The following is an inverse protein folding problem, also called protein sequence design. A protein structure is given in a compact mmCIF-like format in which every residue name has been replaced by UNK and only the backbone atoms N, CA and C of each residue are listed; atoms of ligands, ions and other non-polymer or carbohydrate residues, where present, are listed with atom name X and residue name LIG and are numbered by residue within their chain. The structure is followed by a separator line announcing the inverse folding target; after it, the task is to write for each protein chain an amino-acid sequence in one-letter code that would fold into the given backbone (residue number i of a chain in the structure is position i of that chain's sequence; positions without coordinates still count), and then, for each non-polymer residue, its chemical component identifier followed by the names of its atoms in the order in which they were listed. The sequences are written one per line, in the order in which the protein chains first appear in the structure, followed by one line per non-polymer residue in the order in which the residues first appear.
data_IF_806852037952
#
_entry.id   IF_806852037952
#
_cell.length_a   1.000
_cell.length_b   1.000
_cell.length_c   1.000
_cell.angle_alpha   90.00
_cell.angle_beta   90.00
_cell.angle_gamma   90.00
#
_symmetry.space_group_name_H-M   'P 1'
#
loop_
_entity.id
_entity.type
_entity.pdbx_description
1 polymer ?
#
# COMPACT_ATOMS: atom_id res chain seq x y z
N UNK A 1 1.99 3.65 5.74
CA UNK A 1 1.31 2.08 5.50
C UNK A 1 1.65 2.22 4.30
N UNK A 2 2.22 3.27 3.02
CA UNK A 2 2.79 2.71 2.22
C UNK A 2 1.75 1.47 1.09
N UNK A 3 2.41 1.11 0.20
CA UNK A 3 2.32 0.06 -0.60
C UNK A 3 1.58 -0.93 -0.32
N UNK A 4 1.49 -1.20 1.35
CA UNK A 4 0.70 -2.02 2.02
C UNK A 4 -0.67 -1.81 2.97
N UNK A 5 -1.14 -0.47 2.08
CA UNK A 5 -1.78 0.23 3.04
C UNK A 5 -3.58 -0.44 2.02
N UNK A 6 -3.51 -0.66 0.82
CA UNK A 6 -4.04 -1.47 0.42
C UNK A 6 -4.86 -2.84 0.94
N UNK A 7 -3.94 -3.89 1.18
CA UNK A 7 -4.10 -4.73 2.56
C UNK A 7 -4.37 -4.22 3.82
N UNK A 8 -3.54 -3.47 4.61
CA UNK A 8 -4.51 -2.76 5.97
C UNK A 8 -5.74 -2.52 6.32
N UNK A 9 -6.45 -2.17 5.02
CA UNK A 9 -7.81 -1.24 4.64
C UNK A 9 -8.57 -2.50 4.91
N UNK A 10 -8.25 -3.86 4.00
CA UNK A 10 -8.90 -4.79 3.99
C UNK A 10 -9.17 -5.22 4.86
N UNK A 11 -8.19 -5.35 5.92
CA UNK A 11 -8.27 -6.09 7.21
C UNK A 11 -9.68 -5.10 8.43
N UNK A 12 -8.76 -4.18 8.24
CA UNK A 12 -9.57 -2.77 9.21
C UNK A 12 -11.35 -3.47 8.59
N UNK A 13 -11.86 -3.05 7.44
CA UNK A 13 -13.10 -3.67 6.54
C UNK A 13 -13.45 -4.38 7.33
N UNK A 14 -12.84 -5.87 7.33
CA UNK A 14 -13.11 -7.48 7.70
C UNK A 14 -14.11 -7.21 9.33
N UNK A 15 -12.75 -6.47 10.03
CA UNK A 15 -12.72 -6.36 11.39
C UNK A 15 -14.34 -5.24 12.01
N UNK A 16 -14.64 -4.26 11.00
CA UNK A 16 -15.48 -3.25 10.89
C UNK A 16 -16.98 -4.54 10.40
N UNK A 17 -16.97 -5.15 9.56
CA UNK A 17 -17.97 -6.07 8.71
C UNK A 17 -18.23 -7.17 10.19
N UNK A 18 -16.93 -7.73 11.14
CA UNK A 18 -17.49 -8.00 12.12
C UNK A 18 -18.36 -7.55 13.26
N UNK A 19 -18.39 -6.27 13.26
CA UNK A 19 -19.42 -5.57 14.61
C UNK A 19 -20.69 -5.57 13.37
N UNK A 20 -20.39 -4.61 12.14
CA UNK A 20 -22.00 -4.07 12.29
C UNK A 20 -22.32 -5.47 10.80
N UNK A 21 -23.19 -5.59 11.26
CA UNK A 21 -24.51 -6.72 10.87
C UNK A 21 -24.79 -6.47 9.58
N UNK A 22 -24.87 -7.08 8.43
CA UNK A 22 -25.60 -7.06 7.29
C UNK A 22 -24.94 -5.66 6.66
N UNK A 23 -24.05 -5.22 6.44
CA UNK A 23 -24.11 -4.34 5.79
C UNK A 23 -22.41 -4.18 4.72
N UNK A 24 -22.11 -3.27 4.22
CA UNK A 24 -21.24 -3.17 3.13
C UNK A 24 -20.10 -2.69 3.76
N UNK A 25 -18.90 -2.99 2.92
CA UNK A 25 -17.84 -1.72 3.21
C UNK A 25 -16.85 -1.57 2.20
N UNK A 26 -16.87 -0.37 1.65
CA UNK A 26 -16.22 -0.19 0.66
C UNK A 26 -14.59 0.07 0.93
N UNK A 27 -13.75 -0.30 -0.06
CA UNK A 27 -12.24 0.07 0.60
C UNK A 27 -11.79 0.43 -1.10
N UNK A 28 -11.09 1.60 -0.77
CA UNK A 28 -10.55 2.72 -2.16
C UNK A 28 -9.12 2.74 -1.90
N UNK A 29 -8.70 2.44 -2.53
CA UNK A 29 -6.94 2.55 -2.72
C UNK A 29 -6.62 3.62 -3.65
N UNK A 30 -6.52 4.82 -3.98
CA UNK A 30 -5.70 5.62 -4.61
C UNK A 30 -4.16 5.96 -4.61
N UNK A 31 -3.41 6.07 -5.28
CA UNK A 31 -1.91 6.25 -5.70
C UNK A 31 -1.36 7.29 -6.64
N UNK A 32 -1.45 8.66 -6.40
CA UNK A 32 -0.44 9.60 -7.04
C UNK A 32 0.91 9.97 -6.84
N UNK A 33 1.48 9.76 -7.81
CA UNK A 33 3.09 10.25 -8.28
C UNK A 33 3.37 11.95 -8.39
N UNK A 34 2.13 12.25 -8.77
CA UNK A 34 2.52 13.57 -9.74
C UNK A 34 3.50 14.54 -8.83
N UNK A 35 3.69 14.79 -7.22
CA UNK A 35 4.53 15.07 -6.23
C UNK A 35 5.76 14.64 -6.48
N UNK A 36 6.04 13.32 -6.34
CA UNK A 36 6.75 12.11 -5.91
C UNK A 36 8.05 12.30 -6.87
N UNK A 37 8.05 13.24 -8.44
CA UNK A 37 8.98 13.11 -9.39
C UNK A 37 10.24 13.19 -9.22
N UNK A 38 11.18 12.32 -9.32
CA UNK A 38 12.82 13.16 -8.66
C UNK A 38 13.32 13.42 -9.79
N UNK A 39 14.19 14.75 -9.52
CA UNK A 39 14.41 15.18 -11.01
C UNK A 39 16.09 15.46 -11.12
N UNK A 40 16.63 14.62 -9.91
CA UNK A 40 18.41 14.74 -9.52
C UNK A 40 18.96 13.17 -10.84
N UNK A 41 20.02 13.08 -10.57
CA UNK A 41 20.91 11.90 -11.03
C UNK A 41 21.24 10.92 -9.89
N UNK A 42 20.71 10.74 -9.09
CA UNK A 42 21.04 9.76 -7.70
C UNK A 42 20.50 8.59 -8.64
N UNK A 43 21.56 7.39 -8.89
CA UNK A 43 20.39 6.25 -9.76
C UNK A 43 19.73 5.67 -8.45
N UNK A 44 19.73 5.49 -7.07
CA UNK A 44 18.90 5.07 -6.26
C UNK A 44 17.34 5.60 -6.38
N UNK A 45 17.51 6.65 -6.29
CA UNK A 45 16.04 7.54 -6.33
C UNK A 45 15.56 7.46 -7.65
N UNK A 46 16.32 7.43 -8.91
CA UNK A 46 15.97 7.47 -10.12
C UNK A 46 14.88 6.40 -10.50
N UNK A 47 14.94 4.97 -9.84
CA UNK A 47 14.09 4.03 -9.64
C UNK A 47 12.91 4.14 -9.33
N UNK A 48 12.47 4.63 -8.45
CA UNK A 48 10.99 5.46 -7.76
C UNK A 48 10.25 6.10 -9.35
N UNK A 49 11.01 6.51 -10.14
CA UNK A 49 10.11 7.62 -11.46
C UNK A 49 9.73 6.15 -12.31
N UNK A 50 10.94 5.31 -12.61
CA UNK A 50 10.64 3.81 -13.63
C UNK A 50 10.04 2.90 -13.03
N UNK A 51 9.71 2.43 -11.46
CA UNK A 51 8.44 1.77 -10.99
C UNK A 51 7.43 2.22 -10.47
N UNK A 52 6.83 3.49 -10.07
CA UNK A 52 5.64 3.97 -9.61
C UNK A 52 5.04 4.58 -10.58
N UNK A 53 3.72 3.84 -10.19
CA UNK A 53 2.65 4.70 -10.91
C UNK A 53 1.21 5.13 -10.60
N UNK A 54 0.36 6.16 -11.59
CA UNK A 54 -1.10 6.61 -10.75
C UNK A 54 -1.77 5.48 -10.88
N UNK A 55 -2.55 4.82 -10.26
CA UNK A 55 -3.79 3.92 -10.24
C UNK A 55 -4.35 4.35 -9.01
N UNK A 56 -5.29 3.84 -9.07
CA UNK A 56 -6.47 3.50 -7.75
C UNK A 56 -7.01 1.93 -8.53
N UNK A 57 -7.92 1.58 -7.04
CA UNK A 57 -8.61 0.58 -6.80
C UNK A 57 -9.66 0.78 -5.97
N UNK A 58 -10.54 -0.20 -6.11
CA UNK A 58 -11.57 -0.32 -5.27
C UNK A 58 -12.40 -1.42 -4.92
N UNK A 59 -12.76 -2.05 -3.70
CA UNK A 59 -13.17 -3.65 -3.29
C UNK A 59 -14.32 -3.17 -2.64
N UNK A 60 -15.22 -4.00 -2.88
CA UNK A 60 -16.93 -4.18 -2.17
C UNK A 60 -16.30 -5.35 -0.84
N UNK A 61 -16.69 -5.33 0.42
CA UNK A 61 -16.90 -6.28 0.64
C UNK A 61 -18.12 -6.41 1.05
N UNK A 62 -18.73 -7.79 1.67
CA UNK A 62 -20.42 -8.13 2.39
C UNK A 62 -19.99 -8.89 3.15
N UNK A 63 -20.56 -8.64 4.55
CA UNK A 63 -21.27 -10.19 5.36
C UNK A 63 -22.75 -10.33 4.79
N UNK A 64 -23.39 -9.74 4.04
CA UNK A 64 -24.87 -10.59 3.88
C UNK A 64 -24.66 -12.05 2.96
N UNK A 65 -25.49 -12.93 4.16
CA UNK A 65 -25.48 -13.94 3.65
C UNK A 65 -25.89 -14.34 2.59
N UNK A 66 -26.74 -13.47 1.53
CA UNK A 66 -27.51 -13.47 0.44
C UNK A 66 -25.89 -13.34 -0.54
N UNK A 67 -25.78 -12.43 -0.45
CA UNK A 67 -24.37 -11.74 -1.41
C UNK A 67 -22.98 -12.81 -2.09
N UNK A 68 -23.23 -14.14 -1.12
CA UNK A 68 -22.29 -15.52 -0.67
C UNK A 68 -22.04 -16.15 -2.08
N UNK A 69 -23.23 -16.36 -2.45
CA UNK A 69 -23.93 -16.51 -3.96
C UNK A 69 -23.07 -15.85 -5.47
N UNK A 70 -22.83 -14.55 -5.46
CA UNK A 70 -22.34 -13.77 -6.05
C UNK A 70 -21.13 -13.25 -6.20
N UNK A 71 -20.38 -13.48 -5.17
CA UNK A 71 -19.23 -13.12 -4.27
C UNK A 71 -17.86 -13.23 -5.33
N UNK A 72 -17.36 -12.53 -6.04
CA UNK A 72 -15.86 -13.50 -6.69
C UNK A 72 -14.87 -14.07 -5.74
N UNK A 73 -14.94 -14.00 -4.73
CA UNK A 73 -13.64 -13.83 -3.66
C UNK A 73 -14.44 -14.40 -2.34
N UNK A 74 -13.94 -14.88 -1.31
CA UNK A 74 -13.79 -15.16 0.21
C UNK A 74 -13.01 -14.67 0.84
N UNK A 75 -12.49 -13.31 1.92
CA UNK A 75 -11.76 -13.25 3.03
C UNK A 75 -11.56 -14.46 3.66
N UNK A 76 -10.86 -14.76 4.02
CA UNK A 76 -10.44 -16.38 4.92
C UNK A 76 -9.34 -15.29 6.37
N UNK A 77 -7.82 -15.18 6.08
CA UNK A 77 -7.14 -15.03 6.27
C UNK A 77 -6.40 -13.75 6.47
N UNK A 78 -6.34 -12.58 7.04
CA UNK A 78 -5.41 -11.80 6.46
C UNK A 78 -4.14 -11.62 8.06
N UNK A 79 -3.06 -11.25 7.58
CA UNK A 79 -1.49 -11.58 8.22
C UNK A 79 -1.06 -10.11 8.17
N UNK A 80 -0.33 -9.44 8.96
CA UNK A 80 0.48 -8.48 8.94
C UNK A 80 1.43 -8.96 9.96
N UNK A 81 3.01 -8.75 9.31
CA UNK A 81 4.37 -8.93 9.96
C UNK A 81 5.08 -7.14 10.05
N UNK A 82 5.75 -7.30 10.79
CA UNK A 82 6.11 -5.80 10.87
C UNK A 82 7.74 -5.91 11.24
N UNK A 83 8.58 -5.16 10.89
CA UNK A 83 9.72 -5.64 10.40
C UNK A 83 10.91 -4.33 10.74
N UNK A 84 10.05 -3.23 11.22
CA UNK A 84 10.66 -1.61 11.39
C UNK A 84 11.76 -1.56 12.52
N UNK A 85 11.94 -2.45 13.01
CA UNK A 85 13.50 -2.74 13.92
C UNK A 85 14.30 -3.31 13.29
N UNK A 86 13.99 -3.81 12.54
CA UNK A 86 15.50 -4.42 11.67
C UNK A 86 16.19 -3.66 10.64
N UNK A 87 17.22 -2.64 10.71
CA UNK A 87 17.78 -1.37 9.85
C UNK A 87 17.60 -1.46 8.72
N UNK A 88 18.04 -2.88 7.94
CA UNK A 88 17.82 -3.08 6.19
C UNK A 88 16.41 -2.69 6.20
N UNK A 89 15.59 -3.35 7.02
CA UNK A 89 14.01 -2.92 6.36
C UNK A 89 13.54 -1.67 6.78
N UNK A 90 14.22 -0.75 7.32
CA UNK A 90 13.82 0.34 7.66
C UNK A 90 14.13 1.18 6.91
N UNK A 91 15.57 1.13 6.02
CA UNK A 91 16.70 2.04 5.58
C UNK A 91 16.03 1.50 4.15
N UNK A 92 15.38 0.44 3.75
CA UNK A 92 15.19 -0.19 2.02
C UNK A 92 14.37 0.88 1.34
N UNK A 93 13.58 1.87 1.93
CA UNK A 93 13.23 2.80 0.79
C UNK A 93 13.07 4.43 2.18
N UNK A 94 13.64 5.26 1.42
CA UNK A 94 13.71 6.03 2.54
C UNK A 94 13.94 7.57 1.70
N UNK A 95 12.96 8.81 1.97
CA UNK A 95 12.55 9.89 1.40
C UNK A 95 13.77 10.94 1.82
N UNK A 96 14.52 11.07 1.08
CA UNK A 96 15.76 12.48 1.70
C UNK A 96 16.33 13.25 0.38
N UNK A 97 16.75 14.32 0.92
CA UNK A 97 17.49 15.07 -0.22
C UNK A 97 19.01 14.41 -1.02
N UNK A 98 19.23 14.70 -2.47
CA UNK A 98 20.09 13.99 -2.83
C UNK A 98 21.31 14.88 -2.25
N UNK A 99 22.53 14.73 -2.81
CA UNK A 99 23.61 16.04 -2.53
C UNK A 99 23.47 17.45 -3.24
N UNK A 100 22.81 17.58 -4.15
CA UNK A 100 22.44 18.61 -4.73
C UNK A 100 21.07 19.21 -4.16
N UNK A 101 20.17 18.75 -3.15
CA UNK A 101 18.97 19.05 -2.37
C UNK A 101 17.61 18.71 -2.95
N UNK A 102 17.86 17.95 -4.02
CA UNK A 102 16.78 17.52 -4.47
C UNK A 102 15.86 16.22 -4.01
N UNK A 103 15.10 16.26 -3.26
CA UNK A 103 13.79 15.45 -3.07
C UNK A 103 13.66 14.12 -3.50
N UNK A 104 13.71 12.98 -3.50
CA UNK A 104 13.58 12.08 -3.78
C UNK A 104 13.58 10.50 -2.93
N UNK A 105 12.92 9.87 -3.55
CA UNK A 105 12.82 8.22 -2.89
C UNK A 105 13.61 7.29 -2.78
N UNK A 106 14.83 6.95 -2.71
CA UNK A 106 15.77 5.88 -2.73
C UNK A 106 15.42 4.59 -2.53
N UNK A 107 15.91 3.95 -3.09
CA UNK A 107 15.09 1.94 -3.03
C UNK A 107 16.66 1.43 -3.36
N UNK A 108 16.72 0.92 -1.81
CA UNK A 108 18.19 -0.46 -1.52
C UNK A 108 18.05 -1.45 -2.45
N UNK A 109 18.61 -2.14 -2.56
CA UNK A 109 18.99 -3.48 -2.92
C UNK A 109 18.49 -4.68 -1.99
N UNK A 110 18.21 -3.80 -0.58
CA UNK A 110 17.66 -4.32 0.76
C UNK A 110 16.42 -4.91 1.00
N UNK A 111 15.90 -4.42 -0.49
CA UNK A 111 14.21 -4.17 -0.37
C UNK A 111 13.66 -5.71 -1.09
N UNK A 112 13.46 -6.51 0.08
CA UNK A 112 12.72 -7.73 0.07
C UNK A 112 11.21 -7.95 0.40
#
# INVERSE_FOLDING_TARGET
MGCSAGVISVDLAKDLLQVHRKTYAIVVSTENITYGAYSGHNKSMMLSNCLFRVGGAAMLLSNKSKDKRVAKYKLVHVVRTHRGSDDKAYNCVYQGQDETGKIGVSLSKDLM
#
